data_IF_006441678247
#
_entry.id   IF_006441678247
#
_cell.length_a   1.000
_cell.length_b   1.000
_cell.length_c   1.000
_cell.angle_alpha   90.00
_cell.angle_beta   90.00
_cell.angle_gamma   90.00
#
_symmetry.space_group_name_H-M   'P 1'
#
loop_
_entity.id
_entity.type
_entity.pdbx_description
1 polymer ?
#
# COMPACT_ATOMS: atom_id res chain seq x y z
N UNK A 1 1.86 28.63 -4.52
CA UNK A 1 1.01 28.47 -3.81
C UNK A 1 0.61 27.28 -4.11
N UNK A 2 -0.01 25.80 -3.26
CA UNK A 2 -0.98 24.62 -3.75
C UNK A 2 -1.88 25.13 -3.91
N UNK A 3 -2.93 24.49 -5.28
CA UNK A 3 -4.69 24.71 -5.06
C UNK A 3 -4.96 23.73 -3.57
N UNK A 4 -5.74 23.85 -2.60
CA UNK A 4 -6.38 23.47 -1.30
C UNK A 4 -7.29 22.81 -2.12
N UNK A 5 -7.79 21.50 -1.67
CA UNK A 5 -8.32 20.60 -2.16
C UNK A 5 -9.97 19.86 -1.63
N UNK A 6 -10.97 19.92 -1.83
CA UNK A 6 -12.21 19.96 -1.29
C UNK A 6 -12.01 18.68 -0.67
N UNK A 7 -12.12 18.93 0.85
CA UNK A 7 -12.17 16.93 1.40
C UNK A 7 -13.63 16.06 1.34
N UNK A 8 -14.40 16.85 0.80
CA UNK A 8 -15.28 16.33 0.79
C UNK A 8 -14.92 15.12 -1.03
N UNK A 9 -13.69 15.55 -2.00
CA UNK A 9 -13.83 15.16 -3.16
C UNK A 9 -12.22 14.32 -2.77
N UNK A 10 -11.51 14.77 -1.89
CA UNK A 10 -10.29 14.09 -2.16
C UNK A 10 -9.64 14.55 -0.45
N UNK A 11 -9.16 13.16 -0.22
CA UNK A 11 -8.49 12.86 0.90
C UNK A 11 -7.30 13.26 1.22
N UNK A 12 -6.91 13.67 0.30
CA UNK A 12 -5.08 15.11 -0.11
C UNK A 12 -5.52 16.14 0.47
N UNK A 13 -5.01 17.46 0.88
CA UNK A 13 -5.07 18.58 1.49
C UNK A 13 -4.94 19.79 0.03
N UNK A 14 -3.80 19.08 -0.59
CA UNK A 14 -3.25 19.93 -1.69
C UNK A 14 -3.68 19.35 -3.04
N UNK A 15 -3.44 19.94 -4.24
CA UNK A 15 -3.26 19.54 -5.88
C UNK A 15 -1.67 19.10 -5.59
N UNK A 16 -0.86 19.69 -5.05
CA UNK A 16 0.66 18.95 -5.11
C UNK A 16 0.70 17.90 -4.57
N UNK A 17 0.20 17.35 -3.46
CA UNK A 17 0.16 16.24 -2.24
C UNK A 17 -0.63 15.20 -3.58
N UNK A 18 -1.53 15.52 -4.30
CA UNK A 18 -2.74 14.36 -4.98
C UNK A 18 -1.45 14.24 -6.23
N UNK A 19 -1.05 14.98 -6.88
CA UNK A 19 0.10 15.03 -7.87
C UNK A 19 1.35 14.13 -7.79
N UNK A 20 1.87 14.41 -6.50
CA UNK A 20 3.28 13.45 -6.11
C UNK A 20 2.56 11.97 -5.88
N UNK A 21 1.14 11.88 -5.34
CA UNK A 21 1.01 10.56 -4.47
C UNK A 21 0.32 9.67 -6.01
N UNK A 22 -0.05 10.44 -7.00
CA UNK A 22 -0.58 10.13 -8.29
C UNK A 22 0.67 9.42 -8.89
N UNK A 23 1.75 10.00 -8.98
CA UNK A 23 2.79 9.87 -9.84
C UNK A 23 3.53 8.47 -8.89
N UNK A 24 3.72 8.52 -7.99
CA UNK A 24 4.41 7.42 -6.88
C UNK A 24 3.63 6.03 -6.79
N UNK A 25 2.14 6.28 -7.18
CA UNK A 25 1.10 5.12 -6.95
C UNK A 25 1.34 4.34 -8.62
N UNK A 26 1.52 5.53 -9.77
CA UNK A 26 1.98 4.63 -10.90
C UNK A 26 3.34 3.82 -11.27
N UNK A 27 4.00 4.53 -10.58
CA UNK A 27 5.33 3.93 -10.79
C UNK A 27 5.43 2.74 -9.96
N UNK A 28 4.80 2.81 -8.89
CA UNK A 28 4.79 1.87 -7.42
C UNK A 28 3.94 0.44 -8.71
N UNK A 29 2.66 0.58 -8.97
CA UNK A 29 1.76 -0.41 -9.96
C UNK A 29 2.97 -0.44 -11.15
N UNK A 30 3.47 0.39 -12.42
CA UNK A 30 4.13 -0.56 -12.91
C UNK A 30 5.56 -0.91 -12.61
N UNK A 31 6.34 -0.91 -11.29
CA UNK A 31 6.85 -2.17 -10.88
C UNK A 31 6.23 -3.43 -10.57
N UNK A 32 4.99 -3.53 -9.72
CA UNK A 32 4.70 -4.71 -9.64
C UNK A 32 4.02 -5.17 -11.44
N UNK A 33 3.93 -4.10 -11.95
CA UNK A 33 3.22 -5.14 -13.15
C UNK A 33 4.30 -5.61 -14.06
N UNK A 34 5.77 -4.96 -14.08
CA UNK A 34 6.60 -5.67 -14.86
C UNK A 34 7.28 -6.47 -13.97
N UNK A 35 6.51 -7.41 -12.91
CA UNK A 35 7.18 -8.21 -12.11
C UNK A 35 6.65 -9.49 -12.97
N UNK A 36 7.67 -10.58 -13.12
CA UNK A 36 7.37 -11.71 -13.91
C UNK A 36 6.91 -12.95 -12.58
N UNK A 37 7.09 -12.83 -11.11
CA UNK A 37 6.61 -13.41 -10.45
C UNK A 37 4.69 -14.15 -10.52
N UNK A 38 4.50 -15.58 -10.13
CA UNK A 38 3.04 -16.00 -10.40
C UNK A 38 2.50 -15.25 -9.41
N UNK A 39 1.00 -14.56 -9.72
CA UNK A 39 0.36 -14.10 -8.80
C UNK A 39 0.06 -15.54 -7.84
N UNK A 40 -0.28 -15.33 -6.69
CA UNK A 40 -0.92 -15.87 -5.31
C UNK A 40 -2.05 -15.60 -5.07
N UNK A 41 -2.48 -17.07 -5.12
CA UNK A 41 -3.88 -17.74 -4.72
C UNK A 41 -4.49 -16.98 -3.83
N UNK A 42 -5.83 -16.66 -3.58
CA UNK A 42 -6.45 -15.63 -2.22
C UNK A 42 -5.80 -16.52 -1.01
N UNK A 43 -5.92 -18.01 -0.93
CA UNK A 43 -5.69 -18.61 0.07
C UNK A 43 -4.69 -18.71 0.78
N UNK A 44 -3.71 -18.93 -0.08
CA UNK A 44 -2.35 -18.93 0.32
C UNK A 44 -1.36 -17.26 0.41
N UNK A 45 -2.15 -15.89 -0.18
CA UNK A 45 -2.07 -14.73 0.26
C UNK A 45 -2.42 -14.63 2.27
N UNK A 46 -3.77 -15.20 2.41
CA UNK A 46 -4.26 -15.01 3.77
C UNK A 46 -3.40 -16.15 4.12
N UNK A 47 -2.99 -17.12 4.47
CA UNK A 47 -2.47 -17.53 5.22
C UNK A 47 -0.87 -17.22 5.39
N UNK A 48 -0.32 -16.52 5.12
CA UNK A 48 0.94 -15.51 4.46
C UNK A 48 1.19 -14.63 5.06
N UNK A 49 -0.55 -13.90 5.15
CA UNK A 49 -0.88 -12.66 6.36
C UNK A 49 -0.43 -13.12 7.62
N UNK A 50 -1.53 -14.34 7.92
CA UNK A 50 -1.79 -14.73 9.43
C UNK A 50 -0.34 -15.12 10.26
N UNK A 51 0.50 -15.97 9.50
CA UNK A 51 1.74 -16.59 9.45
C UNK A 51 2.89 -15.15 10.04
N UNK A 52 2.90 -13.90 9.41
CA UNK A 52 3.32 -12.82 9.74
C UNK A 52 2.75 -12.30 11.22
N UNK A 53 2.16 -12.28 10.95
CA UNK A 53 1.25 -11.47 12.07
C UNK A 53 1.23 -12.26 13.34
N UNK A 54 1.05 -13.78 13.68
CA UNK A 54 1.06 -14.50 14.56
C UNK A 54 2.79 -14.41 15.39
N UNK A 55 3.78 -14.73 14.62
CA UNK A 55 5.28 -14.00 14.36
C UNK A 55 5.51 -13.19 14.92
N UNK A 56 5.13 -12.11 14.74
CA UNK A 56 5.07 -10.85 15.27
C UNK A 56 4.82 -10.94 16.92
N UNK A 57 2.87 -11.46 16.97
CA UNK A 57 2.44 -11.36 18.90
C UNK A 57 3.45 -12.34 19.29
N UNK A 58 3.84 -13.14 18.79
CA UNK A 58 5.02 -14.03 19.62
C UNK A 58 5.89 -13.41 20.41
N UNK A 59 7.24 -12.51 19.03
CA UNK A 59 7.97 -12.03 19.36
C UNK A 59 7.75 -10.88 20.80
N UNK A 60 6.72 -10.24 20.53
CA UNK A 60 5.89 -9.47 21.20
C UNK A 60 5.72 -9.17 23.20
N UNK A 61 5.23 -10.92 22.83
CA UNK A 61 4.79 -11.85 24.18
C UNK A 61 5.75 -12.34 25.15
N UNK A 62 7.01 -12.32 23.88
CA UNK A 62 8.42 -13.21 24.24
C UNK A 62 9.34 -11.90 25.32
N UNK A 63 8.73 -10.77 25.16
CA UNK A 63 9.95 -9.33 25.35
C UNK A 63 9.33 -8.74 26.56
#
# INVERSE_FOLDING_TARGET
>A
MSTSLDPRISELETQEQAGSYDRWFRERIKRRFDDSRPNVPHDEAIERVWTLVESKKRRHAAG
#
